data_IF_191029465408
#
_entry.id   IF_191029465408
#
_cell.length_a   1.000
_cell.length_b   1.000
_cell.length_c   1.000
_cell.angle_alpha   90.00
_cell.angle_beta   90.00
_cell.angle_gamma   90.00
#
_symmetry.space_group_name_H-M   'P 1'
#
loop_
_entity.id
_entity.type
_entity.pdbx_description
1 polymer ?
#
# COMPACT_ATOMS: atom_id res chain seq x y z
N UNK A 1 -2.86 23.83 10.10
CA UNK A 1 -3.65 23.00 10.86
C UNK A 1 -3.98 21.73 10.32
N UNK A 2 -2.70 21.05 10.75
CA UNK A 2 -3.14 19.16 10.46
C UNK A 2 -4.04 18.63 10.66
N UNK A 3 -4.68 18.28 10.01
CA UNK A 3 -5.79 17.06 10.82
C UNK A 3 -5.32 16.19 10.89
N UNK A 4 -5.43 15.84 12.35
CA UNK A 4 -5.07 13.97 12.62
C UNK A 4 -5.63 13.18 12.15
N UNK A 5 -5.16 12.25 11.22
CA UNK A 5 -5.54 11.43 10.64
C UNK A 5 -5.36 9.70 11.40
N UNK A 6 -6.16 8.71 11.63
CA UNK A 6 -5.83 8.02 12.28
C UNK A 6 -6.07 6.77 11.37
N UNK A 7 -5.36 5.94 11.03
CA UNK A 7 -5.88 4.63 10.15
C UNK A 7 -6.13 3.71 11.85
N UNK A 8 -7.39 3.37 11.41
CA UNK A 8 -7.73 2.08 12.45
C UNK A 8 -7.58 0.74 11.52
N UNK A 9 -7.03 0.00 12.37
CA UNK A 9 -6.94 -1.92 12.16
C UNK A 9 -8.12 -2.37 12.71
N UNK A 10 -9.54 -2.55 12.37
CA UNK A 10 -10.27 -3.43 12.98
C UNK A 10 -9.97 -4.99 13.31
N UNK A 11 -9.48 -5.67 14.27
CA UNK A 11 -9.25 -6.95 14.97
C UNK A 11 -10.88 -7.51 15.04
N UNK A 12 -11.66 -8.48 14.58
CA UNK A 12 -12.57 -9.35 14.96
C UNK A 12 -12.17 -10.86 15.55
N UNK A 13 -11.57 -10.31 16.76
CA UNK A 13 -11.22 -11.73 17.47
C UNK A 13 -13.17 -12.58 18.22
N UNK A 14 -13.09 -13.37 17.35
CA UNK A 14 -13.94 -14.57 18.42
C UNK A 14 -13.83 -16.10 17.72
N UNK A 15 -12.87 -16.76 19.00
CA UNK A 15 -12.70 -17.58 18.95
C UNK A 15 -14.07 -18.66 20.16
N UNK A 16 -14.66 -19.22 19.19
CA UNK A 16 -15.46 -20.09 19.58
C UNK A 16 -14.88 -21.44 19.92
N UNK A 17 -14.87 -22.37 21.11
CA UNK A 17 -14.71 -23.75 21.29
C UNK A 17 -15.82 -24.77 21.20
N UNK A 18 -15.87 -25.58 20.11
CA UNK A 18 -16.83 -26.41 20.41
C UNK A 18 -16.55 -28.12 20.06
N UNK A 19 -17.09 -28.79 20.97
CA UNK A 19 -16.68 -30.50 21.23
C UNK A 19 -16.46 -31.34 20.20
N UNK A 20 -15.96 -32.46 20.18
CA UNK A 20 -16.15 -34.03 19.14
C UNK A 20 -17.16 -34.68 19.11
N UNK A 21 -17.39 -34.88 18.32
CA UNK A 21 -18.27 -35.69 17.63
C UNK A 21 -17.98 -37.07 17.06
N UNK A 22 -18.38 -38.76 17.22
CA UNK A 22 -17.79 -39.59 17.34
C UNK A 22 -17.55 -40.37 15.79
N UNK A 23 -16.84 -41.21 16.11
CA UNK A 23 -16.50 -41.95 14.94
C UNK A 23 -17.04 -43.20 13.93
N UNK A 24 -17.23 -43.44 12.83
CA UNK A 24 -17.86 -44.08 12.28
C UNK A 24 -16.63 -44.57 10.85
N UNK A 25 -16.52 -45.79 10.63
CA UNK A 25 -15.10 -46.27 9.19
C UNK A 25 -15.55 -47.80 8.83
N UNK A 26 -15.33 -48.38 7.97
CA UNK A 26 -15.33 -47.95 6.54
C UNK A 26 -15.78 -48.58 5.82
N UNK A 27 -16.03 -48.82 4.24
CA UNK A 27 -16.11 -49.75 3.16
C UNK A 27 -15.57 -49.01 2.32
N UNK A 28 -14.69 -50.05 0.89
CA UNK A 28 -12.84 -50.02 0.47
C UNK A 28 -13.04 -49.76 -0.57
N UNK A 29 -12.09 -48.85 -0.85
CA UNK A 29 -11.48 -48.85 -2.21
C UNK A 29 -11.80 -48.57 -3.43
N UNK A 30 -11.60 -47.20 -4.29
CA UNK A 30 -11.26 -47.13 -5.74
C UNK A 30 -9.77 -46.68 -5.90
N UNK A 31 -8.91 -47.41 -5.83
CA UNK A 31 -7.53 -46.58 -6.19
C UNK A 31 -7.91 -45.42 -7.41
N UNK A 32 -7.87 -44.09 -6.91
CA UNK A 32 -7.39 -43.08 -8.00
C UNK A 32 -5.73 -42.84 -7.16
N UNK A 33 -4.93 -43.12 -7.87
CA UNK A 33 -3.36 -42.53 -8.82
C UNK A 33 -3.55 -40.89 -8.55
N UNK A 34 -2.96 -40.55 -7.48
CA UNK A 34 -2.82 -38.71 -7.53
C UNK A 34 -2.05 -38.43 -8.78
N UNK A 35 -2.63 -37.60 -8.95
CA UNK A 35 -2.17 -36.98 -10.68
C UNK A 35 -0.98 -36.29 -9.79
N UNK A 36 0.50 -36.57 -10.48
CA UNK A 36 1.85 -35.67 -10.31
C UNK A 36 1.93 -34.06 -10.39
N UNK A 37 0.89 -33.79 -11.33
CA UNK A 37 0.96 -32.55 -11.78
C UNK A 37 0.16 -31.00 -10.35
N UNK A 38 -0.79 -32.05 -9.70
CA UNK A 38 -1.37 -31.06 -9.16
C UNK A 38 -0.51 -30.70 -7.77
N UNK A 39 0.49 -31.83 -7.08
CA UNK A 39 1.13 -32.01 -5.86
C UNK A 39 2.34 -30.33 -6.57
N UNK A 40 2.95 -30.48 -7.33
CA UNK A 40 4.18 -29.75 -7.67
C UNK A 40 3.26 -27.88 -8.20
N UNK A 41 1.95 -27.45 -8.18
CA UNK A 41 1.11 -26.89 -8.50
C UNK A 41 0.88 -26.61 -6.94
N UNK A 42 0.38 -27.10 -6.27
CA UNK A 42 0.20 -26.68 -4.50
C UNK A 42 1.53 -26.18 -3.81
N UNK A 43 2.40 -27.41 -4.06
CA UNK A 43 3.79 -26.64 -3.50
C UNK A 43 4.27 -25.42 -3.71
N UNK A 44 4.09 -25.21 -4.82
CA UNK A 44 4.85 -23.65 -5.52
C UNK A 44 4.12 -22.61 -4.95
N UNK A 45 2.72 -22.79 -5.02
CA UNK A 45 1.74 -21.99 -4.03
C UNK A 45 2.29 -21.32 -2.94
N UNK A 46 2.30 -22.96 -1.93
CA UNK A 46 2.95 -22.53 -0.60
C UNK A 46 4.18 -21.89 -0.66
N UNK A 47 5.14 -22.11 -1.15
CA UNK A 47 6.30 -21.65 -1.09
C UNK A 47 5.95 -20.18 -1.29
N UNK A 48 5.55 -19.15 -2.61
CA UNK A 48 5.01 -18.41 -2.58
C UNK A 48 4.38 -17.63 -1.80
N UNK A 49 3.48 -18.00 -1.22
CA UNK A 49 2.85 -17.63 -0.05
C UNK A 49 3.72 -17.51 1.13
N UNK A 50 4.59 -18.50 1.40
CA UNK A 50 5.71 -18.45 2.84
C UNK A 50 6.60 -17.15 2.53
N UNK A 51 6.97 -16.87 1.23
CA UNK A 51 7.78 -16.14 0.44
C UNK A 51 6.65 -14.41 0.93
N UNK A 52 5.88 -14.21 0.44
CA UNK A 52 5.19 -12.67 0.73
C UNK A 52 4.65 -13.02 2.03
N UNK A 53 4.37 -13.74 2.82
CA UNK A 53 4.65 -13.54 4.26
C UNK A 53 5.71 -13.25 5.06
N UNK A 54 7.31 -14.01 5.11
CA UNK A 54 8.17 -13.41 5.38
C UNK A 54 8.31 -12.03 5.13
N UNK A 55 8.28 -11.42 4.07
CA UNK A 55 8.32 -10.57 3.39
C UNK A 55 7.58 -9.27 4.08
N UNK A 56 6.05 -9.68 4.41
CA UNK A 56 4.95 -8.58 5.57
C UNK A 56 6.37 -8.74 6.43
N UNK A 57 6.30 -9.50 7.30
CA UNK A 57 6.91 -9.99 8.15
C UNK A 57 7.80 -9.13 8.53
N UNK A 58 8.91 -8.83 7.25
CA UNK A 58 10.61 -8.08 7.41
C UNK A 58 10.08 -6.48 7.66
N UNK A 59 8.73 -6.13 7.19
CA UNK A 59 7.80 -4.26 7.27
C UNK A 59 8.63 -4.10 8.64
N UNK A 60 8.12 -4.42 9.88
CA UNK A 60 8.39 -4.79 10.96
C UNK A 60 9.65 -4.29 11.77
N UNK A 61 10.91 -4.33 10.97
CA UNK A 61 11.99 -3.94 11.23
C UNK A 61 12.14 -2.78 10.44
N UNK A 62 13.16 -2.26 11.86
CA UNK A 62 13.47 -0.63 11.47
C UNK A 62 14.10 -0.39 10.67
N UNK A 63 13.82 0.83 9.71
CA UNK A 63 14.15 1.01 8.49
C UNK A 63 13.44 0.49 7.07
N UNK A 64 12.66 -0.66 7.54
CA UNK A 64 12.04 -1.76 6.34
C UNK A 64 10.78 -0.62 5.69
N UNK A 65 9.94 -0.66 6.59
CA UNK A 65 8.62 0.18 6.03
C UNK A 65 8.96 2.06 6.09
N UNK A 66 9.08 2.20 4.79
CA UNK A 66 9.12 3.78 5.03
C UNK A 66 8.46 4.99 5.60
N UNK A 67 9.25 5.58 6.49
CA UNK A 67 8.26 6.45 7.12
C UNK A 67 6.96 7.11 6.14
N UNK A 68 5.79 7.70 7.01
CA UNK A 68 4.48 8.14 6.14
C UNK A 68 4.07 6.88 5.51
N UNK A 69 4.25 5.87 5.31
CA UNK A 69 3.90 4.28 4.47
C UNK A 69 3.49 3.91 5.60
N UNK A 70 2.00 2.79 4.98
CA UNK A 70 1.36 1.94 5.67
C UNK A 70 1.15 0.62 4.67
N UNK A 71 1.11 -0.38 5.11
CA UNK A 71 1.07 -1.49 3.70
C UNK A 71 0.54 -2.82 4.52
N UNK A 72 -0.79 -3.08 3.98
CA UNK A 72 -1.50 -4.36 4.94
C UNK A 72 -1.83 -5.91 3.88
N UNK A 73 -1.52 -6.71 4.37
CA UNK A 73 -1.98 -7.83 3.13
C UNK A 73 -3.66 -7.66 3.22
N UNK A 74 -4.82 -7.87 1.77
CA UNK A 74 -5.81 -7.62 1.60
C UNK A 74 -6.42 -8.61 2.78
N UNK A 75 -7.74 -9.10 3.41
CA UNK A 75 -8.39 -9.78 3.94
C UNK A 75 -8.37 -11.01 2.75
N UNK A 76 -9.06 -10.68 2.08
CA UNK A 76 -9.01 -12.06 1.02
C UNK A 76 -8.13 -12.22 0.14
N UNK A 77 -6.78 -11.92 0.09
CA UNK A 77 -5.68 -12.96 -0.37
C UNK A 77 -4.27 -12.01 -0.14
N UNK A 78 -3.62 -12.74 0.51
CA UNK A 78 -2.11 -12.42 0.94
C UNK A 78 -1.42 -12.36 -0.36
N UNK A 79 -1.51 -12.00 -1.52
CA UNK A 79 -0.95 -11.88 -2.49
C UNK A 79 -1.32 -10.33 -2.98
N UNK A 80 -2.34 -9.73 -2.59
CA UNK A 80 -2.65 -8.33 -2.76
C UNK A 80 -2.45 -7.92 -1.61
N UNK A 81 -1.79 -6.41 -0.89
CA UNK A 81 -1.67 -5.82 -0.35
C UNK A 81 -1.70 -4.01 -0.31
N UNK A 82 -3.00 -3.49 0.41
CA UNK A 82 -3.14 -2.32 -0.17
C UNK A 82 -2.15 -1.29 0.56
N UNK A 83 -1.89 -0.67 0.47
CA UNK A 83 -1.15 0.68 1.23
C UNK A 83 -1.41 1.85 1.19
N UNK A 84 -1.31 2.82 1.92
CA UNK A 84 -1.36 4.29 1.76
C UNK A 84 0.05 4.93 2.13
N UNK A 85 0.30 5.91 1.16
CA UNK A 85 1.96 7.02 1.32
C UNK A 85 0.70 8.26 1.40
N UNK A 86 1.33 8.77 2.73
CA UNK A 86 1.72 10.35 3.37
C UNK A 86 2.34 11.15 2.83
N UNK A 87 2.86 11.56 2.16
CA UNK A 87 3.86 12.43 1.31
C UNK A 87 4.04 14.11 2.18
N UNK A 88 5.27 14.24 2.66
CA UNK A 88 5.56 15.48 3.65
C UNK A 88 6.04 16.64 2.84
N UNK A 89 7.19 16.20 1.77
CA UNK A 89 7.91 17.27 1.06
C UNK A 89 7.67 17.48 -0.18
N UNK A 90 8.16 18.45 -1.16
CA UNK A 90 8.02 18.03 -2.48
C UNK A 90 7.09 18.64 -3.07
N UNK A 91 6.97 18.58 -4.34
CA UNK A 91 5.53 19.10 -5.47
C UNK A 91 4.36 18.42 -4.81
N UNK A 92 4.59 17.06 -3.95
CA UNK A 92 3.28 16.13 -3.75
C UNK A 92 2.97 16.19 -2.15
N UNK A 93 3.67 17.55 -1.42
CA UNK A 93 3.58 17.83 -0.29
C UNK A 93 1.53 17.89 0.21
N UNK A 94 1.45 17.28 1.43
CA UNK A 94 0.29 16.90 1.87
C UNK A 94 -0.34 15.66 1.26
N UNK A 95 -0.25 14.69 0.14
CA UNK A 95 -0.89 14.45 -0.50
C UNK A 95 -0.84 13.29 0.44
N UNK A 96 -2.35 11.98 0.28
CA UNK A 96 -2.81 11.01 0.60
C UNK A 96 -3.23 9.84 -0.34
N UNK A 97 -1.56 9.10 -0.78
CA UNK A 97 -1.65 8.10 -1.60
C UNK A 97 -2.17 7.10 -1.43
N UNK A 98 -2.95 6.54 -1.68
CA UNK A 98 -3.73 4.93 -1.88
C UNK A 98 -3.11 4.48 -3.01
N UNK A 99 -2.55 3.15 -2.74
CA UNK A 99 -2.14 2.14 -3.92
C UNK A 99 -1.82 1.02 -3.76
N UNK A 100 -2.01 0.09 -4.30
CA UNK A 100 -2.03 -1.64 -3.94
C UNK A 100 -0.84 -2.22 -5.15
N UNK A 101 -0.01 -3.34 -3.96
CA UNK A 101 0.78 -4.09 -4.51
C UNK A 101 -0.12 -5.52 -4.68
N UNK A 102 0.51 -6.07 -6.42
CA UNK A 102 -0.36 -7.70 -6.32
C UNK A 102 0.49 -8.20 -6.90
N UNK A 103 1.08 -9.18 -5.95
CA UNK A 103 2.05 -10.26 -5.86
C UNK A 103 1.96 -11.28 -7.14
N UNK A 104 2.84 -11.53 -8.19
CA UNK A 104 2.73 -12.95 -9.54
C UNK A 104 1.91 -13.86 -8.61
N UNK A 105 1.94 -15.21 -9.15
CA UNK A 105 2.05 -16.31 -8.70
C UNK A 105 3.93 -16.95 -8.57
N UNK A 106 4.41 -16.59 -9.20
CA UNK A 106 5.90 -17.12 -9.15
C UNK A 106 6.73 -15.96 -8.62
N UNK A 107 5.94 -15.39 -7.84
CA UNK A 107 6.89 -14.36 -6.59
C UNK A 107 7.93 -15.50 -5.85
N UNK A 108 9.05 -15.23 -5.66
CA UNK A 108 9.68 -13.76 -5.93
C UNK A 108 10.33 -13.59 -7.37
N UNK A 109 10.51 -14.88 -7.72
CA UNK A 109 10.69 -14.55 -9.52
C UNK A 109 10.68 -13.17 -10.93
N UNK A 110 9.77 -13.42 -10.27
CA UNK A 110 9.03 -11.68 -10.62
C UNK A 110 8.59 -10.23 -9.47
N UNK A 111 8.63 -9.45 -9.83
CA UNK A 111 8.35 -8.47 -9.09
C UNK A 111 6.71 -8.37 -8.84
N UNK A 112 6.24 -7.77 -7.66
CA UNK A 112 4.98 -7.14 -7.56
C UNK A 112 4.60 -6.08 -8.64
N UNK A 113 3.44 -6.13 -8.85
CA UNK A 113 3.00 -4.91 -9.68
C UNK A 113 2.28 -3.68 -8.81
N UNK A 114 2.56 -2.58 -9.03
CA UNK A 114 2.07 -1.48 -8.20
C UNK A 114 1.29 -0.69 -8.66
N UNK A 115 -0.22 -0.17 -8.76
CA UNK A 115 -1.21 -0.02 -9.21
C UNK A 115 -1.83 1.44 -7.86
N UNK A 116 -1.51 2.53 -8.32
CA UNK A 116 -2.07 3.58 -7.61
C UNK A 116 -3.70 3.75 -7.79
N UNK A 117 -4.27 3.94 -6.34
CA UNK A 117 -5.90 3.87 -6.66
C UNK A 117 -6.23 5.40 -6.34
N UNK A 118 -5.15 5.66 -5.67
CA UNK A 118 -5.46 7.70 -5.44
C UNK A 118 -5.53 7.89 -7.33
N UNK A 119 -5.93 8.86 -7.72
CA UNK A 119 -5.01 9.44 -8.89
C UNK A 119 -4.52 10.83 -8.75
N UNK A 120 -3.42 10.80 -9.65
CA UNK A 120 -2.04 11.70 -9.37
C UNK A 120 -1.20 11.65 -10.40
N UNK A 121 -0.64 13.61 -10.64
CA UNK A 121 -0.30 13.39 -11.68
C UNK A 121 1.22 13.27 -11.53
N UNK A 122 1.78 12.50 -12.06
CA UNK A 122 2.97 12.01 -11.67
C UNK A 122 4.02 11.23 -12.93
N UNK A 123 5.25 11.04 -13.48
CA UNK A 123 5.82 10.79 -14.80
C UNK A 123 5.54 9.14 -14.87
N UNK A 124 6.37 8.56 -13.93
CA UNK A 124 6.00 7.29 -13.80
C UNK A 124 4.46 6.56 -13.52
N UNK A 125 3.50 6.75 -13.59
CA UNK A 125 2.06 6.56 -13.31
C UNK A 125 1.35 7.00 -14.41
N UNK A 126 0.76 5.96 -14.71
CA UNK A 126 -0.27 5.15 -15.93
C UNK A 126 -1.76 6.23 -15.21
N UNK A 127 -2.35 6.44 -16.74
CA UNK A 127 -3.77 7.15 -16.53
C UNK A 127 -5.00 5.83 -15.90
N UNK A 128 -3.99 4.98 -15.42
CA UNK A 128 -4.75 3.51 -15.14
C UNK A 128 -4.44 3.11 -13.64
N UNK A 129 -3.46 4.13 -13.49
CA UNK A 129 -2.55 3.91 -11.96
C UNK A 129 -1.19 3.12 -12.16
N UNK A 130 -1.26 2.32 -12.82
CA UNK A 130 -0.26 1.77 -12.67
C UNK A 130 1.41 2.23 -13.13
N UNK A 131 2.10 1.98 -12.22
CA UNK A 131 3.65 2.37 -11.76
C UNK A 131 4.81 1.87 -12.11
N UNK A 132 5.69 2.70 -12.79
CA UNK A 132 6.65 1.88 -13.20
C UNK A 132 8.03 1.99 -12.62
N UNK A 133 8.40 0.10 -12.30
CA UNK A 133 9.18 -0.02 -11.75
C UNK A 133 10.62 -0.04 -12.22
N UNK A 134 10.56 -0.05 -13.50
CA UNK A 134 11.96 -0.55 -14.51
C UNK A 134 13.27 0.33 -13.73
N UNK A 135 12.85 1.78 -13.70
CA UNK A 135 13.75 2.69 -13.68
C UNK A 135 15.01 2.04 -12.13
N UNK A 136 14.12 1.75 -11.46
CA UNK A 136 15.15 0.96 -10.30
C UNK A 136 15.53 -0.78 -10.32
N UNK A 137 14.34 -1.08 -10.59
CA UNK A 137 13.92 -2.66 -10.92
C UNK A 137 14.27 -3.38 -12.04
N UNK A 138 15.12 -3.02 -13.22
CA UNK A 138 15.44 -3.71 -14.14
C UNK A 138 16.99 -4.04 -14.66
N UNK A 139 17.42 -5.05 -14.23
CA UNK A 139 16.46 -6.64 -14.30
C UNK A 139 16.11 -6.78 -13.08
N UNK A 140 14.76 -7.27 -12.56
CA UNK A 140 14.24 -8.00 -11.31
C UNK A 140 15.76 -8.81 -10.89
N UNK A 141 16.04 -8.46 -9.62
CA UNK A 141 16.83 -9.87 -8.68
C UNK A 141 16.23 -10.08 -7.56
N UNK A 142 15.87 -11.64 -7.58
CA UNK A 142 14.50 -12.62 -6.80
C UNK A 142 15.24 -12.37 -5.43
N UNK A 143 16.77 -12.71 -4.81
CA UNK A 143 17.41 -12.17 -4.08
C UNK A 143 17.94 -11.02 -3.46
N UNK A 144 17.59 -10.07 -4.09
CA UNK A 144 18.59 -9.04 -3.83
C UNK A 144 17.32 -7.48 -3.59
N UNK A 145 16.00 -7.92 -4.45
CA UNK A 145 15.09 -6.86 -4.78
C UNK A 145 13.93 -7.56 -3.65
N UNK A 146 13.71 -6.63 -2.47
CA UNK A 146 12.48 -6.97 -1.47
C UNK A 146 11.61 -6.22 -1.65
N UNK A 147 10.32 -6.25 -1.10
CA UNK A 147 9.30 -5.27 -1.02
C UNK A 147 9.53 -4.00 -0.73
N UNK A 148 10.45 -3.95 0.63
CA UNK A 148 10.51 -3.13 1.62
C UNK A 148 11.50 -1.83 0.54
N UNK A 149 11.99 -2.90 -0.73
CA UNK A 149 12.47 -2.00 -1.61
C UNK A 149 11.73 -0.69 -2.61
N UNK A 150 10.72 -1.67 -3.03
CA UNK A 150 9.63 -1.98 -4.06
C UNK A 150 9.45 -0.08 -2.98
N UNK A 151 8.87 -0.74 -1.80
CA UNK A 151 8.09 0.90 -1.17
C UNK A 151 8.91 2.07 -1.02
N UNK A 152 10.47 1.71 -0.71
CA UNK A 152 11.18 2.51 -0.91
C UNK A 152 12.02 3.46 -2.05
N UNK A 153 11.38 2.75 -3.08
CA UNK A 153 11.32 3.26 -4.69
C UNK A 153 10.45 4.28 -4.81
N UNK A 154 8.77 3.95 -4.66
CA UNK A 154 7.61 4.00 -4.81
C UNK A 154 8.15 5.88 -3.46
N UNK A 155 8.49 5.65 -2.54
CA UNK A 155 8.66 7.24 -1.94
C UNK A 155 9.90 7.96 -2.45
N UNK A 156 10.69 7.28 -3.18
CA UNK A 156 11.65 8.52 -3.61
C UNK A 156 11.65 8.72 -4.87
N UNK A 157 10.55 8.29 -5.79
CA UNK A 157 10.19 8.76 -7.09
C UNK A 157 9.32 10.22 -7.25
N UNK A 158 8.39 10.49 -5.95
CA UNK A 158 8.03 11.68 -5.34
C UNK A 158 8.74 12.78 -5.10
N UNK A 159 10.30 12.49 -4.86
CA UNK A 159 11.41 13.14 -4.53
C UNK A 159 11.88 13.92 -5.64
N UNK A 160 12.26 15.41 -5.54
CA UNK A 160 12.79 16.57 -6.91
C UNK A 160 13.56 15.63 -7.67
N UNK A 161 14.88 15.15 -6.31
CA UNK A 161 16.29 14.07 -7.48
C UNK A 161 15.76 13.14 -8.38
N UNK A 162 14.83 12.86 -7.87
CA UNK A 162 14.29 11.28 -8.79
C UNK A 162 13.73 11.50 -9.85
N UNK A 163 12.40 12.75 -10.02
CA UNK A 163 11.77 13.50 -10.99
C UNK A 163 12.79 14.11 -12.12
N UNK A 164 14.07 14.60 -11.44
CA UNK A 164 14.71 14.91 -12.44
C UNK A 164 15.37 13.80 -12.83
N UNK A 165 16.27 12.85 -12.76
CA UNK A 165 16.46 11.51 -13.39
C UNK A 165 15.65 11.13 -14.30
N UNK A 166 14.92 10.81 -14.46
CA UNK A 166 13.96 9.99 -15.07
C UNK A 166 14.14 10.27 -16.41
N UNK A 167 14.23 9.46 -17.42
CA UNK A 167 14.10 9.27 -18.94
C UNK A 167 12.91 9.42 -19.17
N UNK A 168 12.68 10.04 -20.78
CA UNK A 168 11.51 10.11 -21.47
C UNK A 168 10.86 8.65 -21.57
N UNK A 169 12.09 7.35 -21.91
CA UNK A 169 11.40 5.86 -22.08
C UNK A 169 10.86 5.27 -20.55
N UNK A 170 10.87 5.72 -19.46
CA UNK A 170 10.29 5.11 -18.54
C UNK A 170 9.15 5.90 -17.97
N UNK A 171 9.16 6.94 -18.69
CA UNK A 171 7.50 7.42 -18.40
C UNK A 171 6.70 7.10 -18.78
N UNK A 172 5.49 6.34 -18.30
CA UNK A 172 4.12 6.31 -18.80
C UNK A 172 3.21 7.53 -18.85
N UNK A 173 3.30 8.51 -17.68
CA UNK A 173 2.48 9.92 -18.07
C UNK A 173 3.98 10.96 -18.70
N UNK A 174 3.66 10.96 -20.50
CA UNK A 174 4.66 11.53 -21.09
C UNK A 174 4.18 13.31 -20.79
N UNK A 175 2.85 13.17 -20.56
CA UNK A 175 3.04 15.07 -20.54
C UNK A 175 3.03 15.16 -19.15
N UNK A 176 3.13 14.21 -17.67
CA UNK A 176 4.11 14.69 -16.62
C UNK A 176 5.18 14.50 -16.69
N UNK A 177 6.19 13.98 -17.96
CA UNK A 177 7.56 14.42 -17.98
C UNK A 177 7.90 15.46 -19.04
N UNK A 178 6.80 15.93 -19.87
CA UNK A 178 7.46 17.01 -20.94
C UNK A 178 7.56 18.51 -19.88
N UNK A 179 6.48 18.34 -18.72
CA UNK A 179 7.06 19.45 -17.81
C UNK A 179 8.16 19.98 -17.58
N UNK A 180 9.32 18.85 -17.81
CA UNK A 180 10.40 19.01 -17.34
C UNK A 180 10.99 20.68 -17.74
N UNK A 181 10.17 20.98 -18.86
CA UNK A 181 10.98 22.70 -19.51
C UNK A 181 10.11 23.43 -18.70
N UNK A 182 9.38 23.21 -18.07
CA UNK A 182 8.61 24.36 -17.14
C UNK A 182 8.64 23.63 -15.65
N UNK A 183 8.99 24.01 -14.81
CA UNK A 183 8.90 23.40 -13.71
C UNK A 183 7.79 24.32 -12.76
N UNK A 184 7.29 25.36 -13.30
CA UNK A 184 5.82 26.10 -12.61
C UNK A 184 4.97 25.84 -12.51
N UNK A 185 4.96 24.75 -14.27
CA UNK A 185 3.43 24.37 -15.02
C UNK A 185 3.59 22.80 -14.16
N UNK A 186 4.49 22.11 -13.92
CA UNK A 186 4.88 20.99 -13.26
C UNK A 186 4.00 21.18 -12.02
N UNK A 187 4.86 22.10 -11.04
CA UNK A 187 4.25 22.19 -9.51
C UNK A 187 2.87 22.15 -9.51
N UNK A 188 2.47 23.11 -10.45
CA UNK A 188 0.93 23.56 -10.35
C UNK A 188 -0.03 22.35 -10.24
N UNK A 189 0.20 21.44 -11.19
CA UNK A 189 -0.04 20.21 -11.76
C UNK A 189 -0.37 19.35 -10.34
N UNK A 190 0.53 18.66 -10.43
CA UNK A 190 1.02 17.79 -9.14
C UNK A 190 0.52 19.20 -7.75
N UNK A 191 0.56 20.00 -7.45
CA UNK A 191 -0.19 20.12 -5.74
C UNK A 191 -1.41 20.23 -5.90
N UNK A 192 -1.83 20.31 -7.56
CA UNK A 192 -3.56 20.48 -7.83
C UNK A 192 -3.96 19.19 -7.38
N UNK A 193 -3.12 17.86 -8.21
CA UNK A 193 -3.71 16.39 -7.60
C UNK A 193 -3.47 16.01 -6.43
N UNK A 194 -2.38 16.68 -5.52
CA UNK A 194 -2.18 16.16 -4.02
C UNK A 194 -3.55 16.84 -3.51
N UNK A 195 -4.01 18.34 -4.08
CA UNK A 195 -5.08 18.75 -2.67
C UNK A 195 -6.44 17.60 -3.43
N UNK A 196 -6.31 17.39 -4.60
CA UNK A 196 -7.81 16.21 -4.78
C UNK A 196 -7.52 15.42 -3.97
N UNK A 197 -5.97 14.60 -4.11
CA UNK A 197 -5.90 13.16 -2.73
C UNK A 197 -6.71 13.45 -1.75
N UNK A 198 -6.67 14.65 -0.69
CA UNK A 198 -7.71 15.08 0.44
C UNK A 198 -8.70 15.24 -0.02
N UNK A 199 -9.44 14.96 -0.89
CA UNK A 199 -11.00 15.68 -0.78
C UNK A 199 -11.69 14.66 0.51
N UNK A 200 -12.38 15.24 0.94
CA UNK A 200 -13.36 14.73 1.73
C UNK A 200 -14.17 13.17 0.61
N UNK A 201 -14.33 13.29 -0.47
CA UNK A 201 -14.66 12.33 -1.39
C UNK A 201 -13.65 11.15 -1.56
N UNK A 202 -12.54 11.66 -2.18
CA UNK A 202 -11.05 10.96 -2.02
C UNK A 202 -10.90 9.83 -0.90
N UNK A 203 -11.32 10.82 0.34
CA UNK A 203 -10.97 9.69 1.42
C UNK A 203 -11.98 9.10 2.43
N UNK A 204 -13.49 9.18 1.76
CA UNK A 204 -14.09 9.21 2.78
C UNK A 204 -15.36 8.25 2.11
N UNK A 205 -15.48 8.51 0.64
CA UNK A 205 -16.13 8.26 -0.38
C UNK A 205 -16.27 7.03 -0.82
N UNK A 206 -17.06 5.68 -0.80
CA UNK A 206 -16.68 4.36 -1.44
C UNK A 206 -16.69 4.25 -3.01
N UNK A 207 -17.47 5.29 -3.33
CA UNK A 207 -17.83 4.74 -4.58
C UNK A 207 -16.97 6.22 -5.23
N UNK A 208 -16.12 6.51 -4.71
CA UNK A 208 -14.80 7.97 -5.44
C UNK A 208 -14.14 7.16 -6.68
N UNK A 209 -14.52 7.38 -7.69
CA UNK A 209 -14.11 7.41 -8.68
C UNK A 209 -12.36 6.90 -8.89
N UNK A 210 -12.06 6.02 -9.23
CA UNK A 210 -10.34 5.82 -9.11
C UNK A 210 -9.96 5.45 -10.37
N UNK A 211 -9.10 5.52 -10.90
CA UNK A 211 -7.54 5.00 -11.92
C UNK A 211 -8.38 3.44 -11.91
N UNK A 212 -7.99 3.03 -11.15
CA UNK A 212 -8.53 1.17 -11.36
C UNK A 212 -9.76 0.88 -11.09
N UNK A 213 -11.05 1.81 -11.25
CA UNK A 213 -12.85 1.42 -11.66
C UNK A 213 -13.01 2.09 -10.41
N UNK A 214 -14.48 1.30 -10.41
CA UNK A 214 -15.96 1.79 -9.28
C UNK A 214 -15.32 0.40 -8.21
N UNK A 215 -15.65 0.51 -7.02
CA UNK A 215 -15.30 -0.31 -6.31
C UNK A 215 -13.76 -0.96 -5.92
N UNK A 216 -13.35 -0.51 -5.55
CA UNK A 216 -11.68 -1.12 -5.05
C UNK A 216 -11.77 -0.96 -3.59
N UNK A 217 -12.45 -1.81 -2.71
CA UNK A 217 -12.39 -2.03 -1.54
C UNK A 217 -11.08 -1.92 -0.97
N UNK A 218 -10.78 -0.82 -0.46
CA UNK A 218 -9.16 -0.80 0.32
C UNK A 218 -9.77 -0.68 1.54
N UNK A 219 -8.27 -1.92 2.34
CA UNK A 219 -8.54 -2.22 3.47
C UNK A 219 -8.32 -0.81 4.35
N UNK A 220 -7.94 0.17 3.60
CA UNK A 220 -7.50 1.38 4.54
C UNK A 220 -9.10 2.77 4.24
N UNK A 221 -10.01 2.32 5.19
CA UNK A 221 -10.83 3.17 5.43
C UNK A 221 -10.80 4.54 6.47
N UNK A 222 -10.49 5.95 5.70
CA UNK A 222 -10.77 6.66 6.24
C UNK A 222 -12.09 6.80 6.84
N UNK A 223 -11.85 7.81 8.25
CA UNK A 223 -13.19 7.98 8.79
C UNK A 223 -12.90 9.53 9.55
N UNK A 224 -14.11 10.21 9.22
CA UNK A 224 -13.98 12.02 9.83
C UNK A 224 -13.80 11.45 11.65
N UNK A 225 -13.14 11.70 12.15
CA UNK A 225 -12.86 12.06 13.71
C UNK A 225 -13.58 13.37 13.57
N UNK A 226 -14.36 13.54 14.88
CA UNK A 226 -15.01 14.56 15.52
C UNK A 226 -13.71 14.97 16.25
N UNK A 227 -13.92 16.61 16.63
CA UNK A 227 -12.92 16.62 18.18
C UNK A 227 -13.27 16.08 19.09
N UNK A 228 -14.87 16.15 19.57
CA UNK A 228 -14.81 14.79 20.59
C UNK A 228 -14.31 13.56 20.57
N UNK A 229 -14.70 12.42 19.37
CA UNK A 229 -14.50 11.46 19.27
C UNK A 229 -12.03 11.16 19.53
N UNK A 230 -12.02 12.30 19.31
CA UNK A 230 -10.72 12.44 18.90
C UNK A 230 -9.86 12.95 20.34
N UNK A 231 -10.64 13.57 21.25
CA UNK A 231 -9.82 13.72 22.53
C UNK A 231 -10.61 12.03 23.39
N UNK A 232 -11.28 11.58 23.19
CA UNK A 232 -11.83 10.48 23.86
C UNK A 232 -10.61 8.98 23.64
N UNK A 233 -10.62 8.63 21.68
CA UNK A 233 -9.87 8.04 21.77
C UNK A 233 -8.37 8.05 22.19
N UNK A 234 -7.75 9.74 22.24
CA UNK A 234 -6.59 9.95 22.91
C UNK A 234 -6.70 9.75 24.29
N UNK A 235 -7.71 10.11 25.16
CA UNK A 235 -8.04 9.25 26.46
C UNK A 235 -7.96 7.72 26.54
N UNK A 236 -8.33 7.43 26.00
CA UNK A 236 -8.24 5.51 26.07
C UNK A 236 -6.88 5.04 25.74
N UNK A 237 -5.96 5.96 25.37
CA UNK A 237 -5.01 5.52 24.88
C UNK A 237 -3.69 5.90 25.76
N UNK A 238 -4.15 6.56 26.92
CA UNK A 238 -3.67 7.76 27.51
C UNK A 238 -2.52 8.51 27.24
N UNK A 239 -3.30 9.29 26.40
CA UNK A 239 -2.02 10.12 25.80
C UNK A 239 -2.51 11.54 26.42
N UNK A 240 -1.83 12.28 26.64
CA UNK A 240 -1.93 13.94 27.17
C UNK A 240 -2.72 15.17 25.59
N UNK A 241 -3.69 15.94 26.86
CA UNK A 241 -3.75 16.71 25.88
C UNK A 241 -2.80 17.68 24.55
N UNK A 242 -2.82 17.87 23.55
CA UNK A 242 -2.15 18.60 23.03
C UNK A 242 -1.78 19.79 23.42
N UNK A 243 -2.30 21.18 24.15
CA UNK A 243 -2.24 22.35 24.96
C UNK A 243 -1.56 21.88 25.82
N UNK A 244 -1.07 20.87 26.12
CA UNK A 244 -0.52 20.38 27.24
C UNK A 244 1.20 20.23 27.08
N UNK A 245 1.69 19.56 25.54
CA UNK A 245 2.67 19.06 25.35
C UNK A 245 3.63 20.78 24.75
N UNK A 246 3.17 22.04 24.48
CA UNK A 246 3.87 23.19 24.38
C UNK A 246 4.25 23.95 25.53
N UNK A 247 3.89 23.15 26.99
CA UNK A 247 4.09 23.71 28.20
C UNK A 247 5.28 23.53 28.94
N UNK A 248 6.72 22.77 28.00
CA UNK A 248 7.77 22.39 28.66
C UNK A 248 8.46 23.60 28.71
N UNK A 249 8.78 23.88 30.28
CA UNK A 249 10.13 24.73 30.89
C UNK A 249 10.81 25.52 29.92
N UNK A 250 10.97 26.46 29.21
CA UNK A 250 12.34 27.13 28.23
C UNK A 250 13.44 27.14 29.63
N UNK A 251 14.39 26.09 29.96
CA UNK A 251 15.47 25.97 30.89
C UNK A 251 16.51 26.13 30.12
#
# INVERSE_FOLDING_TARGET
MFHSFAAVESRNTNYQRIQPVASSKPAPNATTIPDSSSKLGTDKTIITRTAISLEYASLVNPGHCPLGMYAVPSSDSIFIWDAVFFVHKGYYADSVLKFRLTFPTNYPDSPPSVDFVTDIFHPLISSTGSFNLAPRFKPWRPKEHHVFDVLHWVKAAFKKHALNSFQESDCFNKEAFRYHESAQSFAALATQSASLSQSESALYDADHPSPMGNNTGSEFVFHKLTPEHFDQERAKLGLPKWDDVHKLPSS
#
